data_IF_750722628681
#
_entry.id   IF_750722628681
#
_cell.length_a   1.000
_cell.length_b   1.000
_cell.length_c   1.000
_cell.angle_alpha   90.00
_cell.angle_beta   90.00
_cell.angle_gamma   90.00
#
_symmetry.space_group_name_H-M   'P 1'
#
loop_
_entity.id
_entity.type
_entity.pdbx_description
1 polymer ?
#
# COMPACT_ATOMS: atom_id res chain seq x y z
N UNK A 1 5.91 74.25 10.66
CA UNK A 1 4.68 73.60 11.08
C UNK A 1 5.16 72.29 10.46
N UNK A 2 5.17 70.82 10.73
CA UNK A 2 5.54 69.76 10.77
C UNK A 2 3.41 69.18 10.73
N UNK A 3 3.23 68.41 9.86
CA UNK A 3 2.18 67.70 9.21
C UNK A 3 2.73 66.59 9.96
N UNK A 4 1.89 65.65 10.91
CA UNK A 4 1.86 64.56 11.44
C UNK A 4 1.16 63.76 10.77
N UNK A 5 1.51 62.68 9.70
CA UNK A 5 0.97 61.78 9.27
C UNK A 5 0.93 60.31 9.99
N UNK A 6 -0.37 60.58 10.50
CA UNK A 6 -0.84 59.12 10.52
C UNK A 6 -0.81 58.36 10.26
N UNK A 7 -0.49 56.69 10.44
CA UNK A 7 -0.54 55.61 9.59
C UNK A 7 -1.58 54.93 10.81
N UNK A 8 -2.63 54.84 10.05
CA UNK A 8 -3.44 53.54 10.55
C UNK A 8 -2.94 52.41 10.21
N UNK A 9 -2.81 51.39 10.79
CA UNK A 9 -2.83 50.12 10.87
C UNK A 9 -3.94 49.50 10.85
N UNK A 10 -4.43 48.97 9.56
CA UNK A 10 -5.24 48.33 9.55
C UNK A 10 -5.51 46.87 10.30
N UNK A 11 -5.38 46.50 11.52
CA UNK A 11 -5.47 45.23 11.66
C UNK A 11 -6.74 44.12 11.44
N UNK A 12 -5.94 43.45 9.89
CA UNK A 12 -6.66 42.14 9.23
C UNK A 12 -6.93 41.10 10.44
N UNK A 13 -7.82 40.87 10.95
CA UNK A 13 -8.13 40.26 11.86
C UNK A 13 -8.84 38.87 10.78
N UNK A 14 -7.90 37.86 10.49
CA UNK A 14 -8.00 36.33 10.00
C UNK A 14 -9.33 36.19 10.82
N UNK A 15 -10.06 36.24 10.74
CA UNK A 15 -11.02 35.12 11.22
C UNK A 15 -10.79 34.26 10.39
N UNK A 16 -10.08 32.74 11.01
CA UNK A 16 -10.49 31.51 10.99
C UNK A 16 -12.14 31.02 11.19
N UNK A 17 -12.52 30.76 10.58
CA UNK A 17 -13.38 30.06 10.26
C UNK A 17 -13.13 28.79 10.47
N UNK A 18 -12.86 28.21 12.00
CA UNK A 18 -12.87 26.55 12.13
C UNK A 18 -14.07 26.42 11.70
N UNK A 19 -14.26 25.72 10.17
CA UNK A 19 -14.87 24.73 9.64
C UNK A 19 -14.59 23.61 10.78
N UNK A 20 -15.87 23.24 11.59
CA UNK A 20 -16.06 21.89 12.56
C UNK A 20 -16.05 21.20 11.29
N UNK A 21 -15.51 20.22 10.55
CA UNK A 21 -15.58 18.82 9.90
C UNK A 21 -15.73 18.43 11.13
N UNK A 22 -17.57 17.79 11.13
CA UNK A 22 -17.78 16.81 11.61
C UNK A 22 -16.68 15.48 11.71
N UNK A 23 -15.23 15.14 11.88
CA UNK A 23 -14.75 14.30 11.90
C UNK A 23 -15.32 13.40 11.90
N UNK A 24 -15.46 12.26 11.31
CA UNK A 24 -16.36 11.02 11.68
C UNK A 24 -15.06 10.45 12.46
N UNK A 25 -15.95 10.13 13.73
CA UNK A 25 -15.01 9.49 14.25
C UNK A 25 -15.15 7.91 14.43
N UNK A 26 -14.09 7.06 14.22
CA UNK A 26 -14.09 5.86 13.66
C UNK A 26 -13.67 5.25 15.29
N UNK A 27 -14.23 4.17 16.15
CA UNK A 27 -13.98 3.13 16.94
C UNK A 27 -12.91 3.08 17.25
N UNK A 28 -12.08 2.21 16.00
CA UNK A 28 -10.88 1.51 15.80
C UNK A 28 -10.05 1.95 14.03
N UNK A 29 -9.46 1.48 13.73
CA UNK A 29 -9.00 1.14 12.56
C UNK A 29 -8.42 -0.04 12.16
N UNK A 30 -8.94 -0.88 11.46
CA UNK A 30 -8.35 -2.36 11.10
C UNK A 30 -7.82 -2.63 10.06
N UNK A 31 -6.65 -3.00 9.89
CA UNK A 31 -5.98 -2.64 8.33
C UNK A 31 -4.97 -4.42 8.12
N UNK A 32 -5.37 -4.85 6.41
CA UNK A 32 -4.94 -5.99 6.20
C UNK A 32 -4.49 -5.51 4.62
N UNK A 33 -3.47 -6.36 4.74
CA UNK A 33 -2.51 -5.39 3.74
C UNK A 33 -1.61 -6.99 3.49
N UNK A 34 0.10 -5.99 3.04
CA UNK A 34 1.22 -6.58 2.42
C UNK A 34 2.31 -5.70 3.35
N UNK A 35 3.30 -5.57 3.06
CA UNK A 35 4.59 -4.94 3.59
C UNK A 35 4.07 -3.60 3.60
N UNK A 36 3.23 -2.74 2.78
CA UNK A 36 2.99 -1.46 2.76
C UNK A 36 2.21 -0.94 3.94
N UNK A 37 1.91 -2.14 4.27
CA UNK A 37 1.09 -1.91 5.55
C UNK A 37 1.51 -2.57 7.24
N UNK A 38 2.19 -3.25 6.90
CA UNK A 38 3.19 -4.06 7.71
C UNK A 38 3.56 -3.16 8.49
N UNK A 39 3.64 -3.41 10.18
CA UNK A 39 4.23 -2.42 11.01
C UNK A 39 4.89 -3.58 12.26
N UNK A 40 5.26 -4.85 12.02
CA UNK A 40 6.04 -5.39 13.04
C UNK A 40 5.37 -7.22 13.05
N UNK A 41 4.47 -7.75 12.04
CA UNK A 41 3.75 -8.90 12.34
C UNK A 41 4.92 -9.79 11.46
N UNK A 42 5.25 -9.37 10.64
CA UNK A 42 6.13 -10.08 10.14
C UNK A 42 7.64 -10.38 10.77
N UNK A 43 7.81 -9.61 11.35
CA UNK A 43 9.16 -9.13 12.83
C UNK A 43 8.97 -10.17 13.24
N UNK A 44 7.85 -10.72 14.18
CA UNK A 44 7.43 -11.38 15.00
C UNK A 44 7.63 -12.99 14.34
N UNK A 45 7.57 -13.15 12.96
CA UNK A 45 7.69 -14.30 12.61
C UNK A 45 9.12 -14.62 12.07
N UNK A 46 9.64 -13.73 11.82
CA UNK A 46 10.76 -13.83 11.18
C UNK A 46 12.15 -12.47 11.84
N UNK A 47 12.49 -13.35 13.13
CA UNK A 47 13.15 -12.14 13.65
C UNK A 47 14.38 -11.89 13.17
N UNK A 48 15.26 -13.28 12.24
CA UNK A 48 16.64 -12.64 11.78
C UNK A 48 16.50 -12.07 10.45
N UNK A 49 15.60 -11.71 9.51
CA UNK A 49 14.99 -10.67 9.06
C UNK A 49 15.52 -9.65 9.09
N UNK A 50 16.22 -8.80 7.52
CA UNK A 50 17.20 -7.65 7.91
C UNK A 50 16.36 -6.33 7.65
N UNK A 51 15.00 -6.38 7.54
CA UNK A 51 13.98 -5.59 8.12
C UNK A 51 14.03 -4.87 9.41
N UNK A 52 13.49 -3.71 9.63
CA UNK A 52 13.24 -3.37 11.44
C UNK A 52 11.36 -4.08 11.24
N UNK A 53 10.87 -3.40 11.63
CA UNK A 53 9.33 -3.55 11.97
C UNK A 53 8.36 -3.27 10.97
N UNK A 54 8.83 -2.44 9.84
CA UNK A 54 8.53 -2.11 8.68
C UNK A 54 9.39 -1.89 7.52
N UNK A 55 9.38 -2.54 6.16
CA UNK A 55 9.90 -1.52 5.34
C UNK A 55 10.12 -1.06 4.78
N UNK A 56 9.87 0.32 5.64
CA UNK A 56 10.90 1.27 4.84
C UNK A 56 11.57 1.91 6.02
N UNK A 57 11.98 3.13 5.70
CA UNK A 57 12.28 4.41 6.60
C UNK A 57 11.85 5.15 7.80
N UNK A 58 10.83 4.44 7.53
CA UNK A 58 9.51 5.33 9.10
C UNK A 58 8.28 4.85 9.01
N UNK A 59 7.47 5.69 9.34
CA UNK A 59 6.00 5.08 9.43
C UNK A 59 5.44 4.39 8.19
N UNK A 60 4.58 3.63 7.73
CA UNK A 60 3.61 3.33 6.97
C UNK A 60 2.41 4.30 6.45
N UNK A 61 1.86 4.23 5.36
CA UNK A 61 0.74 5.35 4.94
C UNK A 61 -0.29 4.93 5.90
N UNK A 62 -0.68 3.71 5.86
CA UNK A 62 -1.82 3.58 7.23
C UNK A 62 -1.58 4.20 8.83
N UNK A 63 -0.22 3.90 8.78
CA UNK A 63 -0.45 4.45 10.21
C UNK A 63 -0.54 5.94 10.27
N UNK A 64 0.07 6.61 9.66
CA UNK A 64 -0.45 8.38 9.07
C UNK A 64 -1.54 8.49 9.06
N UNK A 65 -2.67 7.70 8.47
CA UNK A 65 -3.53 8.54 7.85
C UNK A 65 -4.23 7.78 9.58
N UNK A 66 -4.39 6.59 10.31
CA UNK A 66 -4.81 6.37 11.48
C UNK A 66 -4.40 6.87 12.56
N UNK A 67 -3.35 7.96 12.90
CA UNK A 67 -2.56 8.79 13.42
C UNK A 67 -3.22 10.18 13.08
N UNK A 68 -3.91 10.40 12.28
CA UNK A 68 -4.98 11.61 12.38
C UNK A 68 -5.98 11.19 12.44
N UNK A 69 -6.74 10.18 12.72
CA UNK A 69 -7.83 9.91 13.27
C UNK A 69 -7.57 9.28 14.74
N UNK A 70 -6.80 9.91 15.15
CA UNK A 70 -6.49 9.61 16.80
C UNK A 70 -6.34 8.20 17.13
N UNK A 71 -6.06 7.31 16.09
CA UNK A 71 -5.96 5.72 16.43
C UNK A 71 -4.69 5.16 16.09
N UNK A 72 -4.11 4.77 17.14
CA UNK A 72 -2.95 3.65 17.71
C UNK A 72 -2.61 2.22 16.13
N UNK A 73 -1.54 2.50 15.58
CA UNK A 73 -1.78 0.79 14.89
C UNK A 73 -0.80 0.16 15.76
N UNK A 74 -1.30 -1.03 16.06
CA UNK A 74 -0.26 -2.37 16.92
C UNK A 74 -0.57 -3.16 15.88
N UNK A 75 0.54 -4.29 15.29
CA UNK A 75 -0.01 -5.38 15.11
C UNK A 75 -0.11 -6.52 15.78
N UNK A 76 -0.94 -7.11 15.18
CA UNK A 76 -2.13 -8.34 15.82
C UNK A 76 -1.31 -9.59 15.99
N UNK A 77 0.20 -9.76 15.89
CA UNK A 77 0.79 -11.11 16.31
C UNK A 77 -0.08 -12.39 15.57
N UNK A 78 -1.22 -12.02 15.28
CA UNK A 78 -2.01 -13.42 15.20
C UNK A 78 -1.19 -14.61 14.26
N UNK A 79 -0.53 -14.36 13.79
CA UNK A 79 0.05 -15.65 13.33
C UNK A 79 1.26 -16.32 14.87
N UNK A 80 1.63 -15.59 15.89
CA UNK A 80 2.83 -15.46 16.84
C UNK A 80 1.46 -15.69 17.64
N UNK A 81 0.72 -16.35 17.86
CA UNK A 81 0.04 -16.25 18.96
C UNK A 81 -0.54 -14.75 19.77
N UNK A 82 -0.73 -13.62 18.97
CA UNK A 82 -1.36 -12.55 19.51
C UNK A 82 -2.98 -12.71 19.13
N UNK A 83 -3.50 -11.96 20.12
CA UNK A 83 -4.91 -11.98 20.07
C UNK A 83 -5.39 -10.87 20.38
N UNK A 84 -4.34 -9.40 20.10
CA UNK A 84 -4.95 -8.22 20.24
C UNK A 84 -3.92 -7.19 19.43
N UNK A 85 -4.02 -6.20 19.11
CA UNK A 85 -3.65 -5.17 17.90
C UNK A 85 -5.20 -5.21 16.89
N UNK A 86 -4.92 -4.80 15.93
CA UNK A 86 -5.47 -3.96 14.70
C UNK A 86 -4.51 -3.96 13.14
N UNK A 87 -3.54 -4.18 13.50
CA UNK A 87 -2.92 -4.15 12.09
C UNK A 87 -2.92 -5.66 12.07
N UNK A 88 -3.44 -6.40 10.79
CA UNK A 88 -3.20 -7.91 10.24
C UNK A 88 -2.20 -7.91 9.37
N UNK A 89 -1.96 -7.08 8.61
CA UNK A 89 -0.93 -6.98 7.25
C UNK A 89 0.27 -7.55 7.75
N UNK A 90 0.59 -8.43 6.44
CA UNK A 90 1.87 -8.95 6.83
C UNK A 90 2.85 -8.89 5.74
N UNK A 91 4.06 -8.48 5.45
CA UNK A 91 4.91 -8.25 4.67
C UNK A 91 4.81 -9.31 3.66
N UNK A 92 4.57 -9.50 2.37
CA UNK A 92 4.85 -10.68 1.35
C UNK A 92 3.57 -11.15 1.36
N UNK A 93 2.63 -10.48 1.85
CA UNK A 93 1.18 -11.56 1.52
C UNK A 93 0.32 -10.80 0.33
N UNK A 94 -0.56 -12.63 0.17
CA UNK A 94 -0.59 -12.02 -1.35
C UNK A 94 -2.51 -11.94 -1.00
N UNK A 95 -3.47 -12.11 -2.01
CA UNK A 95 -4.92 -11.81 -1.98
C UNK A 95 -5.17 -13.33 -1.88
N UNK A 96 -3.99 -14.33 -2.61
CA UNK A 96 -4.41 -15.75 -3.12
C UNK A 96 -3.73 -16.05 -1.53
N UNK A 97 -4.41 -17.38 -0.97
CA UNK A 97 -3.99 -18.43 -0.33
C UNK A 97 -3.00 -18.76 -1.03
N UNK A 98 -1.75 -20.00 -0.53
CA UNK A 98 -0.67 -20.45 -1.41
C UNK A 98 -1.00 -21.67 -1.64
N UNK A 99 -1.76 -22.40 -0.44
CA UNK A 99 -2.38 -23.86 -1.23
C UNK A 99 -3.76 -23.50 -1.63
N UNK A 100 -4.49 -23.00 -1.68
CA UNK A 100 -5.82 -22.35 -1.98
C UNK A 100 -6.86 -23.18 -1.24
N UNK A 101 -6.42 -23.39 0.47
CA UNK A 101 -7.03 -23.50 1.36
C UNK A 101 -7.15 -22.77 2.70
N UNK A 102 -8.28 -21.79 2.67
CA UNK A 102 -8.37 -20.62 3.59
C UNK A 102 -8.76 -21.48 5.05
N UNK A 103 -8.53 -22.50 5.24
CA UNK A 103 -8.42 -23.12 6.71
C UNK A 103 -7.28 -23.66 6.85
N UNK A 104 -6.19 -23.44 6.01
CA UNK A 104 -4.36 -23.41 6.80
C UNK A 104 -3.68 -22.19 6.60
N UNK A 105 -3.39 -21.62 7.71
CA UNK A 105 -2.97 -20.38 7.83
C UNK A 105 -1.60 -20.31 7.11
N UNK A 106 -2.00 -18.95 6.34
CA UNK A 106 -0.54 -18.80 6.35
C UNK A 106 -0.45 -17.23 6.52
N UNK A 107 0.22 -16.32 6.03
CA UNK A 107 0.40 -14.75 5.48
C UNK A 107 -0.63 -13.75 4.94
N UNK A 108 -1.69 -14.89 4.06
CA UNK A 108 -2.31 -14.32 3.01
C UNK A 108 -3.18 -13.63 3.55
N UNK A 109 -3.91 -12.67 3.12
CA UNK A 109 -5.46 -12.00 3.39
C UNK A 109 -6.50 -12.72 3.82
N UNK A 110 -6.96 -13.86 3.47
CA UNK A 110 -7.76 -14.52 3.71
C UNK A 110 -7.76 -15.19 5.29
N UNK A 111 -6.02 -15.42 5.54
CA UNK A 111 -5.76 -15.47 6.75
C UNK A 111 -5.91 -14.38 7.90
N UNK A 112 -5.67 -13.17 7.74
CA UNK A 112 -5.47 -11.76 8.23
C UNK A 112 -6.60 -11.71 8.11
N UNK A 113 -7.81 -11.93 7.60
CA UNK A 113 -9.89 -11.75 7.71
C UNK A 113 -9.79 -12.62 8.57
N UNK A 114 -9.96 -14.08 9.02
CA UNK A 114 -9.85 -14.57 9.60
C UNK A 114 -9.81 -14.63 10.75
N UNK A 115 -8.27 -14.51 11.41
CA UNK A 115 -7.96 -13.87 12.29
C UNK A 115 -8.20 -12.65 12.84
N UNK A 116 -8.74 -11.87 12.36
CA UNK A 116 -9.72 -10.25 12.43
C UNK A 116 -10.76 -11.43 13.26
N UNK A 117 -11.64 -11.77 12.15
CA UNK A 117 -13.08 -12.02 13.12
C UNK A 117 -12.90 -13.07 14.40
N UNK A 118 -12.11 -14.07 14.25
CA UNK A 118 -12.24 -15.57 15.16
C UNK A 118 -11.56 -13.89 16.59
N UNK A 119 -10.72 -13.25 16.79
CA UNK A 119 -10.70 -12.72 17.75
C UNK A 119 -11.61 -11.50 18.04
N UNK A 120 -12.18 -11.52 16.77
CA UNK A 120 -13.57 -10.35 17.61
C UNK A 120 -15.12 -11.25 17.86
N UNK A 121 -14.57 -12.22 17.47
CA UNK A 121 -16.35 -13.23 18.01
C UNK A 121 -17.08 -13.20 16.30
N UNK A 122 -16.69 -13.16 15.42
CA UNK A 122 -17.25 -13.23 14.14
C UNK A 122 -17.81 -12.01 13.81
N UNK A 123 -17.84 -10.79 14.43
CA UNK A 123 -18.44 -9.76 14.18
C UNK A 123 -17.29 -8.51 13.61
N UNK A 124 -17.85 -7.38 12.75
CA UNK A 124 -16.73 -6.61 12.24
C UNK A 124 -17.29 -5.06 12.97
N UNK A 125 -17.31 -4.21 13.69
CA UNK A 125 -17.87 -3.12 14.68
C UNK A 125 -17.92 -2.33 13.67
N UNK A 126 -19.10 -1.80 12.92
CA UNK A 126 -19.98 -0.91 12.36
C UNK A 126 -19.32 0.56 12.07
N UNK A 127 -19.11 0.82 13.59
CA UNK A 127 -18.22 2.20 13.48
C UNK A 127 -16.74 2.37 13.65
N UNK A 128 -15.77 1.24 13.22
CA UNK A 128 -14.71 1.11 12.87
C UNK A 128 -14.97 1.12 11.80
N UNK A 129 -13.28 1.93 10.77
CA UNK A 129 -12.63 1.84 9.84
C UNK A 129 -11.89 0.40 9.39
N UNK A 130 -12.12 0.13 8.02
CA UNK A 130 -11.30 -1.14 7.58
C UNK A 130 -10.93 -1.08 6.44
N UNK A 131 -9.47 -1.16 6.27
CA UNK A 131 -8.39 -0.48 5.52
C UNK A 131 -8.05 -1.78 4.53
N UNK A 132 -7.83 -2.52 2.95
CA UNK A 132 -7.63 -3.12 2.74
C UNK A 132 -6.92 -2.86 1.50
N UNK A 133 -5.43 -3.35 1.56
CA UNK A 133 -4.16 -2.50 0.66
C UNK A 133 -3.42 -3.83 0.30
N UNK A 134 -4.09 -4.49 -0.84
CA UNK A 134 -3.55 -5.71 -1.01
C UNK A 134 -3.54 -5.84 -2.92
N UNK A 135 -2.59 -6.89 -3.13
CA UNK A 135 -2.66 -7.28 -4.46
C UNK A 135 -0.72 -7.01 -5.55
N UNK A 136 -0.33 -6.07 -4.88
CA UNK A 136 1.27 -5.56 -5.13
C UNK A 136 1.81 -6.81 -5.53
N UNK A 137 1.66 -8.01 -4.60
CA UNK A 137 2.61 -9.18 -4.70
C UNK A 137 2.20 -10.38 -5.50
N UNK A 138 0.37 -10.19 -5.77
CA UNK A 138 0.00 -11.03 -7.05
C UNK A 138 0.22 -10.31 -8.32
N UNK A 139 0.77 -9.26 -8.34
CA UNK A 139 1.00 -8.69 -9.66
C UNK A 139 2.31 -8.87 -10.28
N UNK A 140 3.48 -9.19 -8.48
CA UNK A 140 4.48 -9.21 -8.94
C UNK A 140 4.83 -10.64 -9.53
N UNK A 141 3.92 -11.86 -8.88
CA UNK A 141 4.44 -13.20 -8.95
C UNK A 141 3.48 -13.23 -10.90
N UNK A 142 2.33 -12.64 -11.16
CA UNK A 142 1.89 -12.20 -12.32
C UNK A 142 2.91 -12.13 -13.74
N UNK A 143 4.21 -11.04 -12.92
CA UNK A 143 5.38 -10.41 -13.35
C UNK A 143 5.93 -11.69 -14.12
N UNK A 144 6.56 -12.23 -13.30
CA UNK A 144 7.32 -13.68 -13.10
C UNK A 144 6.71 -14.68 -13.77
N UNK A 145 5.51 -14.72 -13.63
CA UNK A 145 5.00 -15.83 -14.66
C UNK A 145 5.23 -16.03 -16.05
N UNK A 146 4.73 -14.05 -16.68
CA UNK A 146 4.23 -13.53 -17.95
C UNK A 146 6.12 -13.53 -18.59
N UNK A 147 6.87 -13.03 -17.73
CA UNK A 147 8.29 -13.35 -18.23
C UNK A 147 8.55 -14.88 -19.04
N UNK A 148 7.31 -16.15 -18.45
CA UNK A 148 7.42 -17.22 -19.05
C UNK A 148 6.47 -17.42 -19.88
N UNK A 149 5.16 -17.11 -19.22
CA UNK A 149 3.74 -17.31 -19.91
C UNK A 149 2.72 -17.14 -19.88
N UNK A 150 1.90 -16.49 -20.87
CA UNK A 150 0.97 -15.14 -20.61
C UNK A 150 -0.27 -15.76 -20.11
N UNK A 151 -0.60 -16.56 -20.67
CA UNK A 151 -1.94 -17.67 -20.37
C UNK A 151 -2.51 -17.88 -18.38
N UNK A 152 -1.16 -17.86 -17.89
CA UNK A 152 -0.89 -18.29 -16.50
C UNK A 152 -0.98 -16.96 -15.49
N UNK A 153 -0.20 -15.96 -16.32
CA UNK A 153 -0.20 -14.88 -15.58
C UNK A 153 -2.00 -13.67 -15.39
N UNK A 154 -2.71 -14.10 -16.26
CA UNK A 154 -3.90 -13.90 -16.43
C UNK A 154 -4.96 -14.60 -15.64
N UNK A 155 -4.56 -15.98 -15.57
CA UNK A 155 -5.58 -17.25 -14.41
C UNK A 155 -4.63 -15.98 -13.17
N UNK A 156 -3.86 -16.30 -12.50
CA UNK A 156 -3.46 -15.79 -11.14
C UNK A 156 -3.76 -14.10 -10.84
N UNK A 157 -4.06 -13.29 -11.84
CA UNK A 157 -4.68 -11.84 -11.72
C UNK A 157 -5.73 -11.59 -11.22
N UNK A 158 -6.46 -12.55 -12.25
CA UNK A 158 -8.38 -12.75 -11.96
C UNK A 158 -8.62 -13.84 -10.31
N UNK A 159 -7.60 -14.67 -10.19
CA UNK A 159 -7.98 -15.24 -9.10
C UNK A 159 -7.71 -14.49 -7.94
N UNK A 160 -6.25 -13.68 -7.54
CA UNK A 160 -5.94 -12.42 -6.85
C UNK A 160 -7.47 -11.20 -6.41
N UNK A 161 -7.94 -11.14 -7.47
CA UNK A 161 -9.18 -9.89 -7.08
C UNK A 161 -10.06 -10.71 -7.06
N UNK A 162 -10.74 -12.11 -7.58
CA UNK A 162 -11.75 -13.15 -6.57
C UNK A 162 -11.19 -13.17 -5.08
N UNK A 163 -10.43 -12.88 -5.11
CA UNK A 163 -10.29 -13.73 -3.45
C UNK A 163 -9.94 -11.86 -2.52
N UNK A 164 -9.44 -11.34 -3.03
CA UNK A 164 -9.56 -10.28 -2.12
C UNK A 164 -11.02 -9.66 -2.59
N UNK A 165 -11.36 -9.22 -3.35
CA UNK A 165 -12.94 -9.01 -3.46
C UNK A 165 -13.86 -10.13 -2.45
N UNK A 166 -13.74 -11.19 -2.41
CA UNK A 166 -13.80 -12.50 -1.11
C UNK A 166 -13.96 -11.85 0.31
N UNK A 167 -12.39 -11.78 0.52
CA UNK A 167 -12.74 -11.59 2.05
C UNK A 167 -13.37 -9.61 1.99
N UNK A 168 -13.31 -8.84 1.44
CA UNK A 168 -14.06 -7.43 1.21
C UNK A 168 -15.36 -7.95 1.79
N UNK A 169 -16.21 -8.99 1.04
CA UNK A 169 -17.30 -9.06 1.18
C UNK A 169 -17.50 -9.98 3.00
N UNK A 170 -16.87 -10.50 2.95
CA UNK A 170 -16.95 -11.14 4.43
C UNK A 170 -16.75 -9.96 5.03
N UNK A 171 -15.81 -9.24 5.40
CA UNK A 171 -15.92 -8.42 6.23
C UNK A 171 -17.34 -7.50 6.12
N UNK A 172 -17.83 -7.25 4.76
CA UNK A 172 -19.23 -6.77 5.16
C UNK A 172 -20.23 -7.28 5.75
N UNK A 173 -20.33 -8.85 5.03
CA UNK A 173 -21.32 -9.70 5.64
C UNK A 173 -20.91 -9.87 7.25
N UNK A 174 -20.00 -9.48 7.82
CA UNK A 174 -19.78 -9.75 9.31
C UNK A 174 -20.03 -7.99 9.78
N UNK A 175 -20.70 -6.97 9.22
CA UNK A 175 -21.06 -6.27 9.93
C UNK A 175 -20.04 -4.50 9.48
N UNK A 176 -19.00 -4.81 8.54
CA UNK A 176 -18.05 -3.63 8.35
C UNK A 176 -18.95 -2.67 7.17
N UNK A 177 -19.35 -1.43 7.66
CA UNK A 177 -19.39 -0.29 7.12
C UNK A 177 -18.71 0.78 6.05
N UNK A 178 -17.09 0.74 6.70
CA UNK A 178 -16.73 1.50 6.13
C UNK A 178 -15.51 1.66 5.94
N UNK A 179 -14.82 1.20 4.36
CA UNK A 179 -14.37 0.61 4.03
C UNK A 179 -13.52 1.05 3.44
N UNK A 180 -11.72 1.08 3.34
CA UNK A 180 -11.08 1.85 2.76
C UNK A 180 -10.51 0.66 1.90
N UNK A 181 -10.47 0.69 0.18
CA UNK A 181 -10.21 -0.17 -0.56
C UNK A 181 -8.93 0.54 -1.04
N UNK A 182 -7.47 0.10 -0.82
CA UNK A 182 -6.21 0.92 -1.87
C UNK A 182 -6.53 -0.08 -2.76
N UNK A 183 -6.27 0.44 -4.25
CA UNK A 183 -5.40 -0.17 -5.29
C UNK A 183 -4.12 -0.58 -4.75
N UNK A 184 -3.81 -1.55 -6.30
CA UNK A 184 -2.23 -2.32 -6.15
C UNK A 184 -1.22 -1.20 -6.53
N UNK A 185 -0.18 -0.74 -6.17
CA UNK A 185 0.67 0.45 -7.37
C UNK A 185 0.85 -0.25 -8.79
N UNK A 186 1.84 1.02 -9.31
CA UNK A 186 2.21 0.33 -10.33
C UNK A 186 3.93 -0.24 -10.16
N UNK A 187 3.26 -1.27 -10.48
CA UNK A 187 4.55 -2.61 -10.32
C UNK A 187 5.52 -2.47 -11.56
N UNK A 188 4.99 -1.67 -12.58
CA UNK A 188 5.98 -1.61 -13.76
C UNK A 188 7.57 -0.27 -13.36
N UNK A 189 6.78 0.01 -12.38
CA UNK A 189 7.79 1.36 -12.09
C UNK A 189 8.70 1.44 -10.32
N UNK A 190 8.75 0.09 -9.96
CA UNK A 190 9.48 0.15 -8.97
C UNK A 190 10.82 -0.55 -9.38
N UNK A 191 11.61 -0.25 -8.59
CA UNK A 191 13.19 -0.38 -9.12
C UNK A 191 13.45 -1.97 -9.18
N UNK A 192 12.55 -3.05 -9.03
CA UNK A 192 13.26 -4.70 -8.90
C UNK A 192 12.40 -5.16 -10.43
N UNK A 193 11.33 -4.42 -10.87
CA UNK A 193 11.28 -4.57 -11.92
C UNK A 193 12.04 -4.07 -13.46
N UNK A 194 12.83 -3.46 -13.57
CA UNK A 194 13.98 -2.85 -13.49
C UNK A 194 15.54 -3.82 -13.89
N UNK A 195 15.78 -3.84 -12.55
CA UNK A 195 16.93 -5.65 -12.43
C UNK A 195 16.35 -6.64 -12.85
N UNK A 196 15.11 -6.69 -12.91
CA UNK A 196 14.66 -8.00 -13.48
C UNK A 196 14.77 -8.22 -14.68
N UNK A 197 14.13 -7.35 -15.70
CA UNK A 197 14.67 -6.79 -16.66
C UNK A 197 16.01 -6.69 -17.46
N UNK A 198 16.94 -5.73 -16.69
CA UNK A 198 18.14 -5.93 -17.05
C UNK A 198 19.36 -7.32 -16.97
N UNK A 199 18.49 -8.11 -15.26
CA UNK A 199 18.63 -9.50 -15.85
C UNK A 199 18.63 -10.16 -16.53
N UNK A 200 17.02 -10.28 -17.50
CA UNK A 200 16.67 -11.27 -18.27
C UNK A 200 17.35 -10.64 -19.38
N UNK A 201 17.78 -9.34 -19.76
CA UNK A 201 18.33 -8.78 -21.03
C UNK A 201 19.66 -9.48 -21.04
N UNK A 202 20.62 -9.77 -20.15
CA UNK A 202 21.71 -9.56 -19.61
C UNK A 202 22.15 -11.06 -20.01
N UNK A 203 20.98 -12.08 -20.30
CA UNK A 203 20.86 -13.76 -19.97
C UNK A 203 20.22 -13.68 -21.51
N UNK A 204 19.62 -12.83 -22.18
CA UNK A 204 18.62 -13.05 -23.76
C UNK A 204 19.69 -13.98 -24.48
N UNK A 205 19.35 -15.23 -25.56
CA UNK A 205 20.54 -15.68 -26.24
C UNK A 205 19.56 -15.08 -27.96
N UNK A 206 17.75 -14.77 -27.71
CA UNK A 206 17.75 -14.20 -28.87
C UNK A 206 16.83 -12.90 -29.10
N UNK A 207 16.51 -12.30 -30.32
CA UNK A 207 16.30 -11.30 -30.19
C UNK A 207 14.56 -11.40 -29.38
N UNK A 208 13.57 -12.64 -29.76
CA UNK A 208 12.85 -12.13 -29.00
C UNK A 208 12.71 -12.50 -27.82
N UNK A 209 13.62 -12.96 -27.03
CA UNK A 209 14.17 -12.78 -25.68
C UNK A 209 14.49 -11.75 -25.33
N UNK A 210 15.22 -10.79 -25.45
CA UNK A 210 15.60 -8.98 -25.70
C UNK A 210 14.42 -8.24 -25.82
N UNK A 211 13.46 -8.37 -26.49
CA UNK A 211 12.40 -7.37 -26.63
C UNK A 211 11.39 -7.96 -25.39
N UNK A 212 11.11 -9.35 -25.20
CA UNK A 212 9.89 -9.84 -24.14
C UNK A 212 11.28 -8.69 -22.76
N UNK A 213 12.33 -8.96 -22.54
CA UNK A 213 12.78 -8.28 -21.50
C UNK A 213 13.03 -6.69 -21.63
N UNK A 214 13.22 -6.15 -22.25
CA UNK A 214 13.36 -4.93 -22.57
C UNK A 214 11.84 -4.34 -22.71
N UNK A 215 10.45 -4.92 -22.73
CA UNK A 215 9.30 -4.68 -22.10
C UNK A 215 8.47 -4.79 -20.92
N UNK A 216 9.31 -5.89 -20.16
CA UNK A 216 8.92 -6.21 -19.24
C UNK A 216 8.49 -4.78 -18.17
N UNK A 217 9.18 -3.79 -17.80
CA UNK A 217 8.42 -2.76 -16.94
C UNK A 217 6.72 -1.87 -17.53
N UNK A 218 6.71 -2.33 -18.80
CA UNK A 218 5.89 -1.56 -19.94
C UNK A 218 4.73 -2.58 -19.32
N UNK A 219 4.53 -3.99 -19.68
CA UNK A 219 3.81 -4.79 -19.50
C UNK A 219 3.62 -5.41 -18.02
N UNK A 220 4.10 -4.68 -17.21
CA UNK A 220 4.08 -4.71 -15.74
C UNK A 220 2.75 -4.08 -15.27
N UNK A 221 3.26 -2.43 -15.52
CA UNK A 221 2.49 -1.25 -15.56
C UNK A 221 0.94 -1.13 -16.32
N UNK A 222 0.96 -2.52 -17.35
CA UNK A 222 -0.62 -2.96 -17.70
C UNK A 222 -1.01 -3.68 -16.66
N UNK A 223 -0.42 -4.68 -16.18
CA UNK A 223 -1.13 -5.56 -15.55
C UNK A 223 -1.39 -4.61 -13.91
N UNK A 224 -0.70 -4.05 -13.80
CA UNK A 224 -1.66 -3.42 -12.56
C UNK A 224 -2.59 -2.47 -12.84
N UNK A 225 -2.13 -1.96 -14.25
CA UNK A 225 -3.59 -0.91 -14.33
C UNK A 225 -4.60 -1.80 -14.81
N UNK A 226 -4.22 -2.72 -15.23
CA UNK A 226 -5.70 -4.10 -15.30
C UNK A 226 -6.41 -4.49 -14.24
N UNK A 227 -5.58 -4.98 -13.14
CA UNK A 227 -6.17 -5.53 -11.86
C UNK A 227 -6.85 -4.05 -11.31
N UNK A 228 -6.22 -2.86 -10.93
CA UNK A 228 -6.98 -2.07 -10.90
C UNK A 228 -8.40 -2.07 -11.24
N UNK A 229 -8.45 -1.88 -12.69
CA UNK A 229 -9.66 -1.22 -13.47
C UNK A 229 -10.66 -2.66 -13.19
N UNK A 230 -10.13 -3.72 -12.93
CA UNK A 230 -10.87 -5.42 -12.74
C UNK A 230 -11.76 -4.63 -10.91
N UNK A 231 -10.29 -4.45 -10.47
CA UNK A 231 -11.09 -4.14 -8.90
C UNK A 231 -12.00 -3.35 -8.33
N UNK A 232 -11.84 -2.41 -9.24
CA UNK A 232 -12.98 -1.13 -9.20
C UNK A 232 -14.25 -1.42 -9.16
N UNK A 233 -14.64 -2.07 -10.79
CA UNK A 233 -15.62 -2.20 -11.44
C UNK A 233 -16.47 -3.46 -9.88
N UNK A 234 -15.05 -4.40 -9.44
CA UNK A 234 -15.96 -5.06 -8.63
C UNK A 234 -16.14 -4.31 -7.17
N UNK A 235 -15.80 -3.35 -6.85
CA UNK A 235 -15.99 -2.61 -5.52
C UNK A 235 -17.23 -2.12 -6.12
N UNK A 236 -17.58 -1.24 -7.23
CA UNK A 236 -18.84 -0.81 -7.09
C UNK A 236 -19.76 -2.18 -7.46
N UNK A 237 -19.89 -3.10 -7.88
CA UNK A 237 -20.80 -4.50 -7.85
C UNK A 237 -20.84 -4.28 -6.09
N UNK A 238 -20.19 -4.54 -5.47
CA UNK A 238 -20.66 -3.99 -3.40
C UNK A 238 -21.40 -3.47 -3.14
N UNK A 239 -21.12 -2.01 -3.98
CA UNK A 239 -21.64 -1.09 -3.19
C UNK A 239 -22.96 -1.07 -3.82
N UNK A 240 -23.50 -1.40 -5.06
CA UNK A 240 -25.05 -1.89 -5.44
C UNK A 240 -25.69 -2.86 -4.67
N UNK A 241 -25.06 -3.85 -4.44
CA UNK A 241 -25.28 -4.83 -4.15
C UNK A 241 -26.18 -4.77 -2.30
N UNK A 242 -25.22 -4.26 -1.80
CA UNK A 242 -25.06 -3.93 -0.17
C UNK A 242 -25.43 -1.77 0.18
N UNK A 243 -25.56 -1.33 -0.91
CA UNK A 243 -25.77 0.24 -0.62
C UNK A 243 -25.02 0.46 0.13
N UNK A 244 -24.10 0.23 0.57
CA UNK A 244 -22.84 0.54 1.28
C UNK A 244 -21.98 1.44 -0.09
N UNK A 245 -21.25 3.13 0.64
CA UNK A 245 -20.54 3.80 -0.55
C UNK A 245 -19.01 3.06 0.50
N UNK A 246 -18.38 2.82 -0.51
CA UNK A 246 -16.55 2.13 -0.44
C UNK A 246 -15.59 3.43 -0.34
N UNK A 247 -14.31 3.51 0.21
CA UNK A 247 -13.73 4.62 0.55
C UNK A 247 -12.12 3.78 -1.12
N UNK A 248 -12.45 4.30 -2.59
CA UNK A 248 -11.67 3.91 -2.93
C UNK A 248 -10.48 5.13 -3.05
N UNK A 249 -9.07 4.58 -2.90
CA UNK A 249 -7.72 5.05 -2.54
C UNK A 249 -6.99 4.68 -3.82
N UNK A 250 -6.78 5.22 -5.03
CA UNK A 250 -5.68 5.23 -6.19
C UNK A 250 -4.76 5.60 -6.05
N UNK A 251 -3.36 4.07 -5.50
CA UNK A 251 -2.62 3.95 -5.19
C UNK A 251 -1.32 3.83 -6.34
N UNK A 252 -2.03 3.33 -7.15
CA UNK A 252 -1.41 3.43 -8.60
C UNK A 252 -1.07 5.35 -9.07
N UNK A 253 -1.98 5.79 -9.22
CA UNK A 253 -1.97 7.46 -9.62
C UNK A 253 -1.00 8.09 -8.78
N UNK A 254 -1.43 7.92 -7.35
CA UNK A 254 -0.17 8.41 -6.40
C UNK A 254 1.22 8.26 -6.63
N UNK A 255 2.03 7.25 -6.98
CA UNK A 255 2.89 6.83 -7.24
C UNK A 255 3.35 7.59 -8.16
N UNK A 256 2.10 7.12 -9.74
CA UNK A 256 2.82 7.72 -11.04
C UNK A 256 2.40 9.73 -10.86
N UNK A 257 2.03 10.08 -10.23
CA UNK A 257 2.04 11.39 -9.41
C UNK A 257 3.53 11.73 -8.70
N UNK A 258 3.75 10.65 -7.90
CA UNK A 258 5.09 11.09 -7.03
C UNK A 258 6.22 11.27 -8.48
N UNK A 259 6.29 10.17 -9.35
CA UNK A 259 7.40 10.02 -10.38
C UNK A 259 7.35 10.84 -10.99
N UNK A 260 5.93 11.12 -11.78
CA UNK A 260 6.13 12.22 -12.63
C UNK A 260 6.13 14.03 -12.42
N UNK A 261 6.02 14.22 -10.92
CA UNK A 261 6.37 15.40 -10.94
C UNK A 261 7.22 15.20 -9.53
N UNK A 262 8.46 14.69 -9.25
CA UNK A 262 9.40 14.54 -8.29
C UNK A 262 10.05 15.52 -7.90
N UNK A 263 10.29 16.64 -8.49
CA UNK A 263 10.92 17.82 -7.80
C UNK A 263 10.38 18.34 -7.24
N UNK A 264 8.74 18.44 -7.12
CA UNK A 264 7.73 18.76 -6.55
C UNK A 264 7.44 18.30 -4.94
N UNK A 265 7.55 17.42 -5.17
CA UNK A 265 7.81 16.08 -3.65
C UNK A 265 9.34 16.05 -2.78
N UNK A 266 9.92 17.25 -3.44
CA UNK A 266 11.58 16.54 -3.19
C UNK A 266 12.66 15.63 -3.48
N UNK A 267 12.63 14.94 -4.47
CA UNK A 267 12.67 13.32 -4.99
C UNK A 267 13.53 14.10 -5.89
N UNK A 268 15.23 13.07 -6.31
CA UNK A 268 16.38 13.23 -7.18
C UNK A 268 16.61 11.93 -7.93
N UNK A 269 16.24 10.96 -7.33
CA UNK A 269 15.86 9.73 -7.32
C UNK A 269 14.37 9.06 -7.26
N UNK A 270 14.18 9.31 -8.48
CA UNK A 270 13.06 8.11 -8.67
C UNK A 270 12.80 6.59 -9.28
N UNK A 271 14.10 6.00 -9.63
CA UNK A 271 14.36 5.06 -10.71
C UNK A 271 14.71 3.89 -9.71
N UNK A 272 15.85 4.50 -8.66
CA UNK A 272 16.61 3.33 -8.16
C UNK A 272 16.19 3.24 -6.20
N UNK A 273 16.85 2.30 -6.09
CA UNK A 273 16.46 1.93 -4.99
C UNK A 273 17.39 2.69 -3.86
N UNK A 274 17.29 3.41 -2.62
CA UNK A 274 18.14 3.46 -1.54
C UNK A 274 19.43 2.72 -1.03
N UNK A 275 18.88 1.66 -0.52
CA UNK A 275 18.94 0.45 -0.49
C UNK A 275 18.71 -0.91 -1.45
N UNK A 276 19.51 -1.85 -1.88
CA UNK A 276 19.35 -2.92 -2.17
C UNK A 276 18.92 -4.12 -1.34
N UNK A 277 18.31 -4.24 -0.83
CA UNK A 277 17.60 -5.04 0.47
C UNK A 277 17.57 -6.55 -0.38
N UNK A 278 17.12 -7.04 -1.37
CA UNK A 278 16.89 -7.78 -1.62
C UNK A 278 17.89 -8.57 -2.39
N UNK A 279 18.50 -7.55 -3.33
CA UNK A 279 19.38 -8.32 -4.53
C UNK A 279 20.74 -7.89 -4.01
N UNK A 280 21.24 -7.24 -3.38
CA UNK A 280 22.37 -7.41 -2.70
C UNK A 280 22.79 -7.14 -1.35
N UNK A 281 22.07 -8.00 -0.53
CA UNK A 281 21.76 -7.84 0.93
C UNK A 281 22.13 -6.80 1.79
N UNK A 282 21.34 -5.58 1.29
CA UNK A 282 21.56 -4.43 1.91
C UNK A 282 22.60 -3.07 1.15
N UNK A 283 22.73 -3.87 0.00
CA UNK A 283 24.14 -2.53 0.08
C UNK A 283 23.44 -1.21 -0.64
N UNK A 284 24.24 -0.15 -0.14
CA UNK A 284 23.71 0.95 0.04
C UNK A 284 23.76 1.60 -1.79
N UNK A 285 22.67 2.14 -2.80
CA UNK A 285 23.11 3.22 -3.68
C UNK A 285 24.29 4.10 -3.28
N UNK A 286 25.16 4.54 -4.02
CA UNK A 286 26.05 5.61 -3.86
C UNK A 286 25.88 6.68 -3.73
N UNK A 287 24.58 7.30 -4.22
CA UNK A 287 24.27 8.41 -4.03
C UNK A 287 22.95 8.45 -2.49
N UNK A 288 22.58 7.41 -2.14
CA UNK A 288 22.07 7.26 -1.26
C UNK A 288 22.78 7.91 0.09
N UNK A 289 22.38 8.83 1.15
CA UNK A 289 22.68 9.49 2.19
C UNK A 289 23.12 8.05 3.71
N UNK A 290 21.84 7.36 3.50
CA UNK A 290 21.73 6.12 5.05
C UNK A 290 20.47 5.36 4.77
N UNK A 291 20.42 4.70 5.24
CA UNK A 291 18.91 3.93 5.20
C UNK A 291 18.24 4.43 6.24
N UNK A 292 18.21 5.30 7.14
CA UNK A 292 17.13 6.32 8.05
C UNK A 292 16.92 7.18 7.52
N UNK A 293 17.80 8.02 6.45
CA UNK A 293 17.44 9.23 5.90
C UNK A 293 17.05 9.17 4.31
N UNK A 294 17.35 8.15 3.67
CA UNK A 294 17.17 7.91 2.62
C UNK A 294 16.94 9.10 1.63
N UNK A 295 17.25 10.34 1.47
CA UNK A 295 17.11 11.73 1.35
C UNK A 295 17.23 12.06 -0.47
N UNK A 296 16.08 12.29 -0.82
CA UNK A 296 15.61 12.24 -2.07
C UNK A 296 15.35 11.24 -3.33
N UNK A 297 15.61 10.22 -2.47
CA UNK A 297 14.97 8.62 -2.75
C UNK A 297 13.20 8.43 -2.75
N UNK A 298 12.60 8.24 -4.10
CA UNK A 298 11.34 8.12 -3.56
C UNK A 298 11.56 6.07 -3.06
N UNK A 299 12.13 5.49 -3.45
CA UNK A 299 12.22 3.78 -3.09
C UNK A 299 13.28 3.83 -2.03
N UNK A 300 12.57 3.34 -0.93
CA UNK A 300 13.79 2.62 0.05
C UNK A 300 14.78 1.64 -0.02
N UNK A 301 13.62 0.79 -1.17
CA UNK A 301 14.54 -0.37 -1.49
C UNK A 301 14.06 -0.90 -2.84
N UNK A 302 14.03 -1.99 -3.34
CA UNK A 302 13.81 -2.33 -4.80
C UNK A 302 12.61 -2.52 -5.24
N UNK A 303 11.62 -2.20 -3.75
CA UNK A 303 10.01 -2.15 -3.98
C UNK A 303 9.24 -1.61 -3.36
N UNK A 304 9.91 -1.03 -2.26
CA UNK A 304 9.07 -0.13 -1.06
C UNK A 304 9.45 1.24 -1.31
N UNK A 305 8.47 1.90 -0.94
CA UNK A 305 8.62 3.45 -1.35
C UNK A 305 9.28 3.86 0.11
N UNK A 306 10.17 5.19 0.66
CA UNK A 306 10.35 5.86 1.68
C UNK A 306 9.47 6.37 2.16
N UNK A 307 9.59 6.49 3.72
CA UNK A 307 8.87 7.10 4.74
C UNK A 307 7.87 8.80 4.16
N UNK A 308 8.69 9.35 3.86
CA UNK A 308 8.60 10.60 2.81
C UNK A 308 6.94 10.09 1.99
N UNK A 309 7.13 9.37 0.92
CA UNK A 309 6.20 8.75 0.04
C UNK A 309 4.87 8.37 1.17
N UNK A 310 5.14 7.23 1.69
CA UNK A 310 4.39 6.89 2.78
C UNK A 310 3.85 7.63 3.90
N UNK A 311 3.81 8.99 3.85
CA UNK A 311 3.23 9.68 5.08
C UNK A 311 2.59 11.07 3.55
N UNK A 312 2.75 11.33 2.47
CA UNK A 312 2.23 11.84 1.70
C UNK A 312 0.65 10.94 1.47
N UNK A 313 0.71 9.52 1.06
CA UNK A 313 -0.12 8.62 0.97
C UNK A 313 -1.10 8.87 1.93
N UNK A 314 -0.55 8.79 3.46
CA UNK A 314 -1.33 8.47 4.63
C UNK A 314 -1.96 9.76 4.52
N UNK A 315 -1.79 10.88 4.19
CA UNK A 315 -2.55 12.22 4.62
C UNK A 315 -3.60 12.29 3.35
N UNK A 316 -3.30 11.90 2.21
CA UNK A 316 -4.00 11.75 0.99
C UNK A 316 -5.37 10.51 2.02
N UNK A 317 -5.36 9.60 2.06
CA UNK A 317 -5.71 8.24 2.39
C UNK A 317 -6.73 9.36 3.78
N UNK A 318 -6.12 9.83 4.68
CA UNK A 318 -7.23 10.92 5.59
C UNK A 318 -7.99 11.85 5.31
N UNK A 319 -7.46 12.35 3.79
CA UNK A 319 -8.21 13.50 3.35
C UNK A 319 -9.48 12.77 2.92
N UNK A 320 -9.41 11.68 2.12
CA UNK A 320 -10.66 10.76 1.83
C UNK A 320 -11.42 10.25 3.05
N UNK A 321 -11.35 9.84 3.75
CA UNK A 321 -11.84 9.11 5.21
C UNK A 321 -12.47 10.11 5.70
N UNK A 322 -12.02 11.78 5.82
CA UNK A 322 -12.17 12.73 6.39
C UNK A 322 -13.31 12.85 5.23
N UNK A 323 -13.84 13.11 4.17
CA UNK A 323 -14.69 13.52 3.22
C UNK A 323 -15.79 13.16 2.97
N UNK A 324 -15.67 11.49 3.29
CA UNK A 324 -17.02 10.19 3.39
C UNK A 324 -17.42 10.73 4.87
#
# INVERSE_FOLDING_TARGET
MKKLTMKLATAASLLMAAFAVNAQSYSNVYVFGDSLSDNGNLRALAPEQTYGDRFTNGPVAVEVMAAGLGVVLTPSYHLAGGTTGNNFAIAGAKAVDDDGNEATPDINLPTQVNAFLQINGGIAPSDALYVVLIGGNDIRAAREIRAGVVFAANAEERQAIRKAVAQINKLVAAGATNILVANAPDIGAIPETDLVSLGLLANAQTKQQQRKAARLPTVSTKLSAKYNRILARKVGRIERQTGLDLIEYDLFDYLTDQIDNAADYGYTNTDDACAYMLSQGGALNPECDGYVTATGFLFYDEIHPTAVAHQGAGIEMLQLVNAH
#
